data_IF_270932851114
#
_entry.id   IF_270932851114
#
_cell.length_a   1.000
_cell.length_b   1.000
_cell.length_c   1.000
_cell.angle_alpha   90.00
_cell.angle_beta   90.00
_cell.angle_gamma   90.00
#
_symmetry.space_group_name_H-M   'P 1'
#
loop_
_entity.id
_entity.type
_entity.pdbx_description
1 polymer ?
#
# COMPACT_ATOMS: atom_id res chain seq x y z
N UNK A 1 6.29 13.06 -28.16
CA UNK A 1 7.55 12.39 -27.73
C UNK A 1 7.04 11.09 -27.53
N UNK A 2 7.97 10.18 -28.48
CA UNK A 2 8.31 8.44 -27.91
C UNK A 2 9.00 8.00 -27.00
N UNK A 3 8.32 7.34 -26.24
CA UNK A 3 9.56 6.90 -24.67
C UNK A 3 10.89 6.09 -25.69
N UNK A 4 12.01 6.45 -24.83
CA UNK A 4 13.26 5.73 -25.13
C UNK A 4 13.17 4.62 -25.04
N UNK A 5 13.92 3.96 -25.96
CA UNK A 5 14.23 2.02 -25.58
C UNK A 5 15.41 2.07 -24.87
N UNK A 6 15.46 0.96 -23.43
CA UNK A 6 15.52 0.81 -23.00
C UNK A 6 16.51 -0.96 -23.54
N UNK A 7 17.58 -1.01 -23.20
CA UNK A 7 18.26 -2.30 -23.42
C UNK A 7 18.97 -2.76 -22.20
N UNK A 8 18.70 -4.58 -21.92
CA UNK A 8 19.22 -4.66 -21.14
C UNK A 8 20.48 -5.57 -21.84
N UNK A 9 21.37 -5.75 -20.55
CA UNK A 9 22.53 -6.76 -20.55
C UNK A 9 21.88 -8.11 -21.74
N UNK A 10 22.52 -8.26 -22.80
CA UNK A 10 21.87 -9.79 -23.48
C UNK A 10 21.17 -9.29 -24.69
N UNK A 11 20.92 -7.84 -25.14
CA UNK A 11 20.70 -7.42 -26.20
C UNK A 11 19.14 -6.83 -26.11
N UNK A 12 18.33 -7.58 -25.35
CA UNK A 12 16.45 -7.16 -25.09
C UNK A 12 16.05 -5.94 -25.16
N UNK A 13 16.05 -5.53 -25.98
CA UNK A 13 14.93 -4.26 -26.40
C UNK A 13 13.76 -4.12 -25.91
N UNK A 14 13.52 -3.02 -25.04
CA UNK A 14 11.91 -2.76 -24.90
C UNK A 14 11.67 -0.97 -24.92
N UNK A 15 10.62 -1.11 -24.71
CA UNK A 15 9.97 0.02 -24.73
C UNK A 15 8.57 0.57 -23.74
N UNK A 16 8.64 1.53 -23.03
CA UNK A 16 7.37 1.84 -22.04
C UNK A 16 6.55 2.19 -22.81
N UNK A 17 5.57 1.42 -23.79
CA UNK A 17 4.40 2.33 -24.30
C UNK A 17 3.35 3.61 -23.52
N UNK A 18 3.42 3.40 -22.24
CA UNK A 18 2.74 3.64 -20.84
C UNK A 18 3.58 5.18 -20.54
N UNK A 19 5.18 5.46 -20.97
CA UNK A 19 5.87 5.98 -19.99
C UNK A 19 5.16 7.42 -20.01
N UNK A 20 4.66 8.09 -21.03
CA UNK A 20 4.42 10.01 -20.52
C UNK A 20 3.03 9.66 -19.76
N UNK A 21 1.96 8.60 -19.83
CA UNK A 21 1.01 8.73 -19.33
C UNK A 21 0.88 8.30 -17.63
N UNK A 22 2.13 7.95 -16.95
CA UNK A 22 2.20 8.22 -15.30
C UNK A 22 2.31 9.69 -15.14
N UNK A 23 2.34 10.71 -16.36
CA UNK A 23 1.91 11.94 -15.62
C UNK A 23 0.62 12.12 -15.00
N UNK A 24 -0.32 10.96 -15.48
CA UNK A 24 -2.08 10.67 -15.50
C UNK A 24 -1.83 11.28 -13.82
N UNK A 25 -1.57 10.46 -13.22
CA UNK A 25 -1.79 10.42 -11.41
C UNK A 25 -1.47 12.27 -11.07
N UNK A 26 -0.83 12.80 -11.46
CA UNK A 26 -1.18 14.21 -11.22
C UNK A 26 -1.96 15.15 -11.89
N UNK A 27 -2.99 14.71 -12.59
CA UNK A 27 -3.95 15.23 -12.51
C UNK A 27 -5.06 15.49 -11.24
N UNK A 28 -5.16 14.34 -10.57
CA UNK A 28 -5.88 14.46 -9.29
C UNK A 28 -5.43 15.67 -7.91
N UNK A 29 -4.07 15.75 -7.69
CA UNK A 29 -3.89 16.91 -7.16
C UNK A 29 -3.82 18.01 -7.65
N UNK A 30 -3.78 18.38 -9.26
CA UNK A 30 -4.16 19.61 -10.41
C UNK A 30 -5.69 20.11 -9.61
N UNK A 31 -6.24 18.94 -10.09
CA UNK A 31 -8.16 19.22 -9.99
C UNK A 31 -8.50 20.28 -8.89
N UNK A 32 -7.88 19.52 -7.66
CA UNK A 32 -8.29 20.50 -6.45
C UNK A 32 -7.96 22.08 -6.65
N UNK A 33 -6.68 22.14 -7.33
CA UNK A 33 -6.13 23.54 -7.21
C UNK A 33 -7.38 24.26 -8.26
N UNK A 34 -7.35 23.44 -9.75
CA UNK A 34 -8.52 24.27 -10.25
C UNK A 34 -9.80 24.66 -10.45
N UNK A 35 -9.83 23.69 -9.06
CA UNK A 35 -11.76 23.54 -8.24
C UNK A 35 -11.73 24.69 -7.52
N UNK A 36 -10.47 25.20 -7.10
CA UNK A 36 -9.93 26.34 -6.05
C UNK A 36 -10.38 27.25 -7.08
N UNK A 37 -9.44 27.63 -8.12
CA UNK A 37 -9.34 28.67 -8.77
C UNK A 37 -10.37 29.32 -9.37
N UNK A 38 -11.64 28.04 -10.36
CA UNK A 38 -12.46 28.16 -10.44
C UNK A 38 -13.68 28.70 -9.64
N UNK A 39 -13.66 28.27 -8.53
CA UNK A 39 -14.95 28.39 -6.95
C UNK A 39 -13.91 30.11 -7.14
N UNK A 40 -13.32 30.53 -6.47
CA UNK A 40 -12.38 31.63 -6.17
C UNK A 40 -13.00 32.89 -7.34
N UNK A 41 -12.99 32.75 -8.72
CA UNK A 41 -13.36 33.50 -9.83
C UNK A 41 -14.68 33.54 -9.87
N UNK A 42 -15.63 32.62 -9.87
CA UNK A 42 -16.80 32.28 -10.16
C UNK A 42 -18.05 32.56 -9.02
N UNK A 43 -17.66 32.42 -7.77
CA UNK A 43 -18.08 32.30 -6.33
C UNK A 43 -19.41 30.72 -6.60
N UNK A 44 -18.88 29.99 -7.20
CA UNK A 44 -19.86 29.03 -7.47
C UNK A 44 -19.50 27.52 -7.02
N UNK A 45 -19.76 27.34 -6.19
CA UNK A 45 -19.62 25.70 -4.93
C UNK A 45 -19.65 24.92 -5.90
N UNK A 46 -20.07 24.17 -7.32
CA UNK A 46 -20.18 22.88 -7.80
C UNK A 46 -19.05 23.24 -8.28
N UNK A 47 -17.73 23.94 -8.27
CA UNK A 47 -16.32 23.73 -9.11
C UNK A 47 -15.38 22.81 -7.81
N UNK A 48 -15.68 22.59 -6.46
CA UNK A 48 -15.30 21.69 -5.45
C UNK A 48 -15.26 20.20 -5.72
N UNK A 49 -16.56 20.04 -6.46
CA UNK A 49 -16.97 18.36 -6.95
C UNK A 49 -16.35 18.13 -8.55
N UNK A 50 -15.29 19.29 -8.54
CA UNK A 50 -14.69 18.36 -9.97
C UNK A 50 -13.35 17.34 -9.86
N UNK A 51 -12.66 17.01 -8.87
CA UNK A 51 -11.79 16.16 -8.44
C UNK A 51 -12.67 14.52 -8.24
N UNK A 52 -13.79 14.59 -7.40
CA UNK A 52 -14.45 13.01 -6.76
C UNK A 52 -15.16 13.07 -8.36
N UNK A 53 -15.79 14.09 -9.15
CA UNK A 53 -16.72 13.59 -10.15
C UNK A 53 -15.21 12.97 -11.00
N UNK A 54 -13.92 13.33 -11.11
CA UNK A 54 -13.06 12.88 -11.57
C UNK A 54 -12.80 11.60 -11.29
N UNK A 55 -12.66 11.34 -10.08
CA UNK A 55 -12.36 10.01 -9.76
C UNK A 55 -13.21 9.19 -9.61
N UNK A 56 -14.34 9.38 -9.19
CA UNK A 56 -15.48 8.46 -8.50
C UNK A 56 -16.78 8.11 -9.61
N UNK A 57 -16.25 9.10 -11.31
CA UNK A 57 -17.36 9.01 -12.28
C UNK A 57 -16.61 8.67 -13.36
N UNK A 58 -14.96 9.63 -13.58
CA UNK A 58 -15.34 9.38 -14.92
C UNK A 58 -13.71 8.49 -15.19
N UNK A 59 -13.17 7.99 -14.51
CA UNK A 59 -12.02 7.10 -14.18
C UNK A 59 -12.91 5.58 -14.24
N UNK A 60 -13.82 5.63 -13.47
CA UNK A 60 -14.67 4.07 -13.49
C UNK A 60 -15.46 4.21 -15.21
N UNK A 61 -15.65 5.33 -15.70
CA UNK A 61 -16.01 5.30 -17.09
C UNK A 61 -15.20 5.07 -18.31
N UNK A 62 -13.81 5.11 -17.83
CA UNK A 62 -12.52 5.31 -18.74
C UNK A 62 -12.46 3.64 -18.27
N UNK A 63 -11.75 3.30 -17.12
CA UNK A 63 -11.72 1.68 -16.98
C UNK A 63 -12.38 0.75 -17.56
N UNK A 64 -13.73 0.96 -17.64
CA UNK A 64 -14.78 0.26 -18.03
C UNK A 64 -14.76 0.23 -19.69
N UNK A 65 -14.17 1.37 -20.25
CA UNK A 65 -14.21 1.91 -21.95
C UNK A 65 -12.79 0.93 -21.99
N UNK A 66 -11.72 0.69 -21.51
CA UNK A 66 -10.66 0.38 -21.52
C UNK A 66 -10.20 -1.11 -21.72
N UNK A 67 -9.63 -1.77 -22.41
CA UNK A 67 -9.30 -2.90 -22.23
C UNK A 67 -8.23 -3.43 -21.01
N UNK A 68 -8.08 -4.16 -20.54
CA UNK A 68 -7.14 -4.77 -19.38
C UNK A 68 -6.10 -4.87 -20.47
N UNK A 69 -4.90 -4.29 -19.16
CA UNK A 69 -3.13 -4.28 -19.80
C UNK A 69 -2.42 -5.16 -18.73
N UNK A 70 -2.48 -6.28 -19.14
CA UNK A 70 -1.80 -7.51 -17.86
C UNK A 70 -0.31 -7.17 -18.93
N UNK A 71 0.21 -6.33 -19.60
CA UNK A 71 1.45 -6.20 -20.29
C UNK A 71 2.45 -6.04 -18.96
N UNK A 72 3.80 -7.21 -18.84
CA UNK A 72 4.66 -7.27 -18.23
C UNK A 72 5.83 -6.97 -18.81
N UNK A 73 6.56 -5.89 -18.29
CA UNK A 73 8.05 -5.60 -18.41
C UNK A 73 8.59 -7.01 -18.41
N UNK A 74 9.97 -7.08 -19.20
CA UNK A 74 11.04 -8.19 -19.33
C UNK A 74 12.13 -7.85 -18.02
N UNK A 75 11.96 -9.50 -17.23
CA UNK A 75 12.68 -9.07 -16.21
C UNK A 75 14.33 -8.32 -16.20
N UNK A 76 14.69 -8.76 -17.47
CA UNK A 76 16.00 -8.43 -17.87
C UNK A 76 16.20 -6.70 -17.68
N UNK A 77 15.26 -6.05 -18.12
CA UNK A 77 15.09 -4.42 -18.55
C UNK A 77 14.70 -3.82 -17.00
N UNK A 78 14.55 -5.11 -16.22
CA UNK A 78 13.78 -4.49 -14.76
C UNK A 78 14.97 -3.56 -14.11
N UNK A 79 16.22 -3.83 -13.99
CA UNK A 79 17.46 -2.78 -13.40
C UNK A 79 17.08 -1.71 -14.00
N UNK A 80 17.05 -1.48 -15.43
CA UNK A 80 17.06 -0.05 -16.18
C UNK A 80 15.78 0.75 -16.04
N UNK A 81 14.78 0.32 -15.80
CA UNK A 81 13.39 0.67 -15.16
C UNK A 81 12.84 1.73 -14.27
N UNK A 82 13.81 0.78 -12.56
CA UNK A 82 14.00 1.06 -11.82
C UNK A 82 15.30 2.26 -11.32
N UNK A 83 15.86 2.04 -12.36
CA UNK A 83 17.24 3.25 -12.54
C UNK A 83 17.03 4.42 -13.01
N UNK A 84 15.68 4.66 -13.77
CA UNK A 84 14.83 5.69 -14.68
C UNK A 84 14.55 6.78 -13.65
N UNK A 85 14.63 8.09 -13.64
CA UNK A 85 14.60 9.06 -12.74
C UNK A 85 13.13 9.59 -13.11
N UNK A 86 12.99 9.29 -14.02
CA UNK A 86 11.32 9.82 -14.70
C UNK A 86 10.01 9.50 -14.01
N UNK A 87 10.34 7.92 -13.27
CA UNK A 87 9.61 7.45 -12.57
C UNK A 87 9.18 7.91 -11.20
N UNK A 88 10.78 8.05 -10.43
CA UNK A 88 10.77 8.55 -9.36
C UNK A 88 10.00 10.49 -9.88
N UNK A 89 10.49 10.89 -10.57
CA UNK A 89 9.79 12.38 -10.65
C UNK A 89 8.69 12.22 -10.70
N UNK A 90 7.77 11.24 -11.06
CA UNK A 90 6.14 11.33 -11.13
C UNK A 90 5.75 11.64 -9.70
N UNK A 91 6.16 10.43 -8.70
CA UNK A 91 5.49 10.39 -7.31
C UNK A 91 6.05 11.53 -6.39
N UNK A 92 7.21 12.30 -6.86
CA UNK A 92 7.63 13.50 -5.93
C UNK A 92 6.97 14.63 -6.74
N UNK A 93 6.43 14.85 -7.68
CA UNK A 93 5.78 16.23 -8.18
C UNK A 93 3.88 16.02 -7.32
N UNK A 94 3.80 14.66 -6.82
CA UNK A 94 2.69 14.52 -6.68
C UNK A 94 2.23 15.42 -5.17
N UNK A 95 3.64 15.46 -4.28
CA UNK A 95 3.37 15.88 -3.12
C UNK A 95 3.51 17.64 -2.92
N UNK A 96 4.02 18.47 -3.72
CA UNK A 96 3.94 19.54 -3.54
C UNK A 96 2.77 20.20 -4.11
N UNK A 97 1.81 19.92 -5.41
CA UNK A 97 0.48 19.62 -5.56
C UNK A 97 -0.48 19.30 -4.97
N UNK A 98 -0.46 18.47 -4.12
CA UNK A 98 -1.20 18.02 -3.03
C UNK A 98 -1.17 18.80 -1.78
N UNK A 99 0.51 19.19 -1.06
CA UNK A 99 0.22 20.60 -0.55
C UNK A 99 -0.56 21.91 -1.04
N UNK A 100 -0.50 22.29 -1.84
CA UNK A 100 -0.89 23.96 -2.44
C UNK A 100 -2.38 23.44 -2.41
N UNK A 101 -3.13 22.36 -3.00
CA UNK A 101 -4.59 21.61 -2.79
C UNK A 101 -5.13 21.87 -0.98
N UNK A 102 -3.91 21.48 -0.29
CA UNK A 102 -4.45 21.86 0.96
C UNK A 102 -4.46 22.68 1.43
N UNK A 103 -3.48 23.87 1.38
CA UNK A 103 -3.41 25.28 2.02
C UNK A 103 -4.63 26.01 1.02
N UNK A 104 -4.37 25.54 -0.26
CA UNK A 104 -5.98 26.44 -1.17
C UNK A 104 -7.72 25.86 -0.18
N UNK A 105 -7.49 24.58 0.09
CA UNK A 105 -8.82 24.14 0.57
C UNK A 105 -8.92 24.78 2.26
N UNK A 106 -7.81 24.77 2.64
CA UNK A 106 -7.57 25.78 4.27
C UNK A 106 -8.03 27.00 3.93
N UNK A 107 -7.51 27.85 3.14
CA UNK A 107 -7.58 29.54 2.39
C UNK A 107 -9.20 29.57 2.24
N UNK A 108 -9.70 28.42 1.46
CA UNK A 108 -11.03 28.70 1.39
C UNK A 108 -12.32 28.57 2.18
N UNK A 109 -12.08 27.58 2.86
CA UNK A 109 -12.17 26.87 4.71
C UNK A 109 -12.61 28.34 5.37
N UNK A 110 -11.51 28.94 5.83
CA UNK A 110 -11.13 30.61 6.57
C UNK A 110 -12.25 31.21 5.95
N UNK A 111 -12.05 31.48 4.92
CA UNK A 111 -12.37 32.83 4.20
C UNK A 111 -14.21 32.74 4.65
N UNK A 112 -14.90 31.63 4.96
CA UNK A 112 -16.44 31.92 5.01
C UNK A 112 -17.41 31.92 4.27
N UNK A 113 -17.00 32.02 2.98
CA UNK A 113 -17.83 32.27 1.55
C UNK A 113 -18.36 30.88 1.25
N UNK A 114 -17.96 29.68 1.87
CA UNK A 114 -18.06 28.34 1.53
C UNK A 114 -19.16 27.82 2.00
N UNK A 115 -20.88 27.84 1.07
CA UNK A 115 -21.87 26.80 1.59
C UNK A 115 -21.59 25.78 2.01
N UNK A 116 -22.78 25.07 2.42
CA UNK A 116 -22.87 23.70 3.33
C UNK A 116 -22.28 22.94 1.80
N UNK A 117 -22.82 23.02 1.05
CA UNK A 117 -22.35 22.06 0.11
C UNK A 117 -21.21 21.87 -0.72
N UNK A 118 -20.85 23.01 -0.74
CA UNK A 118 -18.97 23.42 -0.77
C UNK A 118 -18.29 23.45 0.17
N UNK A 119 -18.77 23.03 1.19
CA UNK A 119 -17.73 22.96 2.24
C UNK A 119 -17.19 21.33 2.40
N UNK A 120 -18.64 20.43 1.91
CA UNK A 120 -18.78 18.88 1.66
C UNK A 120 -17.28 18.95 0.88
N UNK A 121 -18.17 19.14 -0.28
CA UNK A 121 -17.35 19.07 -1.89
C UNK A 121 -15.76 19.79 -1.80
N UNK A 122 -15.56 20.37 -1.05
CA UNK A 122 -13.84 20.96 -0.82
C UNK A 122 -12.98 19.64 0.62
N UNK A 123 -14.07 19.61 1.45
CA UNK A 123 -13.52 18.36 2.35
C UNK A 123 -13.37 16.89 1.59
N UNK A 124 -14.32 16.93 0.69
CA UNK A 124 -14.58 14.92 -0.32
C UNK A 124 -13.21 15.74 -1.34
N UNK A 125 -13.25 17.10 -1.89
CA UNK A 125 -12.11 16.86 -3.11
C UNK A 125 -10.68 16.86 -2.68
N UNK A 126 -10.40 17.75 -2.09
CA UNK A 126 -8.83 17.55 -0.79
C UNK A 126 -8.86 16.46 -0.39
N UNK A 127 -9.75 15.87 0.43
CA UNK A 127 -9.77 14.43 1.01
C UNK A 127 -9.00 13.34 -0.34
N UNK A 128 -9.91 13.53 -1.07
CA UNK A 128 -9.51 12.76 -2.40
C UNK A 128 -8.25 12.70 -2.59
N UNK A 129 -7.64 14.43 -3.02
CA UNK A 129 -6.26 14.01 -3.52
C UNK A 129 -5.25 13.64 -1.95
N UNK A 130 -5.75 13.79 -0.94
CA UNK A 130 -4.68 13.65 0.11
C UNK A 130 -4.79 12.04 0.03
N UNK A 131 -5.93 11.22 0.11
CA UNK A 131 -6.16 9.83 -0.07
C UNK A 131 -5.51 9.00 -1.11
N UNK A 132 -5.78 9.41 -2.29
CA UNK A 132 -4.65 9.10 -3.20
C UNK A 132 -3.47 9.15 -3.09
N UNK A 133 -2.91 10.78 -2.35
CA UNK A 133 -1.84 10.98 -1.96
C UNK A 133 -0.99 9.35 -1.44
N UNK A 134 -1.46 8.71 -0.47
CA UNK A 134 -1.02 7.60 0.18
C UNK A 134 -0.45 6.79 -0.11
N UNK A 135 -1.07 6.72 -1.40
CA UNK A 135 -0.66 5.74 -2.66
C UNK A 135 0.68 5.74 -3.21
N UNK A 136 0.98 7.20 -2.91
CA UNK A 136 2.30 7.95 -3.34
C UNK A 136 3.42 7.58 -2.15
N UNK A 137 2.84 7.64 -0.71
CA UNK A 137 3.38 7.72 0.56
C UNK A 137 3.87 6.47 0.35
N UNK A 138 2.68 5.20 0.24
CA UNK A 138 2.72 3.95 0.31
C UNK A 138 4.20 3.55 -0.88
N UNK A 139 4.49 4.11 -2.05
CA UNK A 139 4.87 3.36 -2.77
C UNK A 139 6.35 3.69 -2.22
N UNK A 140 6.66 5.02 -1.94
CA UNK A 140 8.43 5.65 -1.13
C UNK A 140 8.57 5.06 -0.16
N UNK A 141 7.57 4.47 0.61
CA UNK A 141 7.77 4.43 2.19
C UNK A 141 8.50 3.04 2.11
N UNK A 142 8.41 2.21 0.84
CA UNK A 142 8.78 0.55 0.41
C UNK A 142 10.80 1.21 0.22
N UNK A 143 11.07 2.42 0.08
CA UNK A 143 12.26 2.13 -0.72
C UNK A 143 13.22 2.16 0.17
N UNK A 144 14.11 2.04 -0.14
CA UNK A 144 15.72 2.22 1.19
C UNK A 144 16.12 3.67 1.06
N UNK A 145 15.79 4.44 0.14
CA UNK A 145 16.42 6.11 -0.05
C UNK A 145 15.55 6.91 1.24
N UNK A 146 16.96 7.72 1.59
CA UNK A 146 16.36 8.29 2.79
C UNK A 146 15.43 9.53 2.26
N UNK A 147 15.42 10.04 1.53
CA UNK A 147 14.89 11.09 0.82
C UNK A 147 13.41 10.41 0.29
N UNK A 148 13.57 9.31 -0.38
CA UNK A 148 12.00 8.77 -0.32
C UNK A 148 10.87 8.85 0.71
N UNK A 149 11.81 7.85 1.97
CA UNK A 149 10.95 7.37 3.30
C UNK A 149 10.48 8.96 4.24
N UNK A 150 11.37 10.29 3.75
CA UNK A 150 11.12 11.22 4.23
C UNK A 150 9.80 12.14 3.39
N UNK A 151 9.76 11.92 2.12
CA UNK A 151 8.73 12.11 1.75
C UNK A 151 7.08 11.11 1.90
N UNK A 152 7.43 9.84 2.16
CA UNK A 152 6.85 9.45 2.60
C UNK A 152 5.78 9.84 3.80
N UNK A 153 6.60 10.15 5.02
CA UNK A 153 6.18 10.59 5.94
C UNK A 153 5.57 11.90 6.12
N UNK A 154 5.73 12.90 4.72
CA UNK A 154 5.11 14.01 5.21
C UNK A 154 3.92 13.93 3.93
N UNK A 155 3.83 12.92 3.01
CA UNK A 155 2.49 12.90 2.78
C UNK A 155 1.48 12.05 3.12
N UNK A 156 2.21 11.23 4.62
CA UNK A 156 1.00 10.88 5.41
C UNK A 156 0.75 11.95 6.62
N UNK A 157 1.13 12.87 6.26
CA UNK A 157 0.67 13.86 7.17
C UNK A 157 -0.32 15.10 7.62
N UNK A 158 -1.01 15.44 6.12
CA UNK A 158 -2.60 15.99 6.04
C UNK A 158 -3.49 14.51 6.32
N UNK A 159 -3.34 13.62 6.06
CA UNK A 159 -3.93 12.42 6.60
C UNK A 159 -4.03 12.00 8.12
N UNK A 160 -3.18 12.40 8.96
CA UNK A 160 -2.95 12.12 10.68
C UNK A 160 -2.58 10.32 10.31
N UNK A 161 -2.04 9.88 9.21
CA UNK A 161 -2.01 8.57 9.05
C UNK A 161 -0.42 8.17 9.56
N UNK A 162 0.03 8.65 9.92
CA UNK A 162 1.57 8.47 9.98
C UNK A 162 2.09 7.09 10.38
N UNK A 163 1.34 6.42 11.10
CA UNK A 163 1.02 5.13 12.01
C UNK A 163 1.32 4.29 10.95
N UNK A 164 0.70 4.42 9.70
CA UNK A 164 0.60 3.25 8.71
C UNK A 164 2.45 3.37 7.74
N UNK A 165 2.88 4.01 7.96
CA UNK A 165 4.27 4.03 7.50
C UNK A 165 5.16 2.47 8.52
N UNK A 166 5.41 2.79 10.31
CA UNK A 166 5.83 1.81 10.63
C UNK A 166 4.32 0.29 10.20
N UNK A 167 3.14 0.41 10.57
CA UNK A 167 2.61 -0.86 9.84
C UNK A 167 2.11 -1.92 9.34
N UNK A 168 2.61 -0.41 7.79
CA UNK A 168 2.62 -1.51 6.38
C UNK A 168 4.04 -2.16 6.44
N UNK A 169 4.60 -1.24 6.67
CA UNK A 169 6.23 -1.74 5.99
C UNK A 169 6.75 -3.36 7.21
N UNK A 170 6.53 -3.10 8.06
CA UNK A 170 6.80 -4.15 9.26
C UNK A 170 5.90 -5.24 9.87
N UNK A 171 4.32 -4.98 9.91
CA UNK A 171 3.07 -5.11 10.00
C UNK A 171 2.41 -6.29 8.95
N UNK A 172 1.68 -5.41 8.11
CA UNK A 172 0.69 -5.88 7.02
C UNK A 172 1.42 -6.22 6.33
N UNK A 173 2.47 -5.83 5.88
CA UNK A 173 3.37 -7.30 4.76
C UNK A 173 3.89 -8.32 5.22
N UNK A 174 3.65 -8.47 6.39
CA UNK A 174 4.37 -9.97 7.15
C UNK A 174 3.09 -10.38 7.34
N UNK A 175 2.43 -9.85 7.88
CA UNK A 175 0.68 -10.81 8.58
C UNK A 175 -0.58 -10.71 7.52
N UNK A 176 0.03 -10.24 6.65
CA UNK A 176 -0.82 -10.27 5.18
C UNK A 176 -1.78 -11.40 5.04
N UNK A 177 -3.60 -11.91 4.94
CA UNK A 177 -3.93 -13.04 4.48
C UNK A 177 -3.88 -13.84 5.89
N UNK A 178 -3.58 -13.27 7.02
CA UNK A 178 -3.96 -14.11 8.58
C UNK A 178 -4.62 -13.35 9.26
N UNK A 179 -5.19 -13.98 10.20
CA UNK A 179 -5.55 -13.33 11.61
C UNK A 179 -5.33 -12.89 12.31
N UNK A 180 -4.22 -12.00 12.08
CA UNK A 180 -3.22 -11.39 13.21
C UNK A 180 -2.79 -9.83 12.49
N UNK A 181 -3.44 -9.85 10.84
CA UNK A 181 -3.82 -8.54 10.38
C UNK A 181 -4.59 -8.02 10.19
N UNK A 182 -4.69 -6.56 11.14
CA UNK A 182 -5.59 -6.16 11.07
C UNK A 182 -6.21 -5.61 9.47
N UNK A 183 -5.86 -5.70 8.65
CA UNK A 183 -6.06 -5.12 7.47
C UNK A 183 -6.22 -6.15 6.77
N UNK A 184 -6.32 -7.20 6.97
CA UNK A 184 -6.85 -8.56 6.63
C UNK A 184 -8.60 -8.22 6.27
N UNK A 185 -9.25 -8.60 5.27
CA UNK A 185 -11.04 -8.04 5.32
C UNK A 185 -10.96 -9.46 5.31
N UNK A 186 -12.42 -9.99 5.77
CA UNK A 186 -13.41 -11.32 5.96
C UNK A 186 -14.29 -11.56 5.22
N UNK A 187 -14.17 -12.24 4.69
CA UNK A 187 -15.94 -12.66 3.57
C UNK A 187 -16.98 -12.82 4.40
N UNK A 188 -17.63 -12.11 3.84
CA UNK A 188 -19.12 -11.61 4.34
C UNK A 188 -19.06 -10.71 5.49
N UNK A 189 -17.51 -10.18 5.91
CA UNK A 189 -17.12 -8.75 6.36
C UNK A 189 -17.74 -7.50 5.74
N UNK A 190 -19.03 -6.70 6.25
CA UNK A 190 -18.78 -5.18 5.56
C UNK A 190 -17.72 -4.29 5.93
N UNK A 191 -17.64 -3.42 4.94
CA UNK A 191 -16.79 -2.37 4.82
C UNK A 191 -16.91 -1.78 6.52
N UNK A 192 -17.73 -1.30 6.95
CA UNK A 192 -18.58 -0.82 8.02
C UNK A 192 -17.82 -1.54 9.55
N UNK A 193 -17.69 -2.86 9.35
CA UNK A 193 -17.48 -3.52 10.55
C UNK A 193 -16.12 -3.61 10.30
N UNK A 194 -15.34 -3.62 9.41
CA UNK A 194 -13.69 -3.92 8.95
C UNK A 194 -13.15 -2.44 9.13
N UNK A 195 -13.75 -1.22 9.04
CA UNK A 195 -13.25 0.38 9.20
C UNK A 195 -12.36 0.45 10.45
N UNK A 196 -13.29 0.01 11.62
CA UNK A 196 -13.44 0.59 12.34
C UNK A 196 -12.39 -0.46 13.34
N UNK A 197 -12.10 -1.46 12.88
CA UNK A 197 -11.08 -3.27 13.21
C UNK A 197 -9.71 -2.21 12.41
N UNK A 198 -9.86 -1.94 11.46
CA UNK A 198 -8.56 -1.71 10.94
C UNK A 198 -7.83 -0.80 11.35
N UNK A 199 -8.82 0.51 11.37
CA UNK A 199 -8.02 1.79 12.16
C UNK A 199 -7.43 1.63 13.47
N UNK A 200 -8.12 1.32 14.30
CA UNK A 200 -7.90 0.82 15.87
C UNK A 200 -6.49 -0.32 16.05
N UNK A 201 -6.70 -1.48 14.54
CA UNK A 201 -5.89 -2.54 15.00
C UNK A 201 -4.66 -2.16 14.53
N UNK A 202 -4.27 -1.53 13.12
CA UNK A 202 -3.26 -0.83 12.67
C UNK A 202 -2.54 -0.10 13.30
N UNK A 203 -3.58 0.79 14.24
CA UNK A 203 -2.78 1.69 15.19
C UNK A 203 -2.28 1.08 16.28
N UNK A 204 -2.48 0.01 17.39
CA UNK A 204 -2.55 -0.36 18.15
C UNK A 204 -0.98 -1.95 17.59
N UNK A 205 -1.22 -2.47 16.42
CA UNK A 205 -0.35 -2.97 15.75
C UNK A 205 1.11 -2.01 15.88
N UNK A 206 0.89 -0.97 15.07
CA UNK A 206 2.03 0.02 14.74
C UNK A 206 3.16 0.25 15.71
N UNK A 207 2.26 0.71 17.07
CA UNK A 207 2.91 0.90 18.27
C UNK A 207 3.63 -0.13 18.95
N UNK A 208 2.58 -1.35 18.79
CA UNK A 208 3.44 -2.20 19.47
C UNK A 208 5.15 -2.47 18.72
N UNK A 209 4.86 -2.99 17.48
CA UNK A 209 6.13 -2.78 16.66
C UNK A 209 6.94 -1.80 17.26
N UNK A 210 6.69 -0.71 16.77
CA UNK A 210 7.85 0.58 17.38
C UNK A 210 8.32 0.79 18.53
N UNK A 211 7.29 -0.02 19.53
CA UNK A 211 7.56 -0.32 21.20
C UNK A 211 8.85 -0.86 21.06
N UNK A 212 8.67 -2.20 20.24
CA UNK A 212 9.66 -3.34 20.30
C UNK A 212 10.79 -3.26 19.77
N UNK A 213 10.83 -2.37 18.80
CA UNK A 213 12.00 -1.81 17.96
C UNK A 213 12.89 -1.69 18.77
N UNK A 214 11.84 -0.17 19.56
CA UNK A 214 12.85 0.97 20.20
C UNK A 214 13.83 0.23 21.46
N UNK A 215 12.80 -0.44 22.24
CA UNK A 215 13.21 -1.74 23.31
C UNK A 215 14.38 -2.58 22.57
N UNK A 216 14.53 -3.23 22.10
CA UNK A 216 15.54 -4.39 21.64
C UNK A 216 16.70 -3.06 21.50
N UNK A 217 16.76 -1.86 20.90
CA UNK A 217 17.78 -1.05 20.80
C UNK A 217 18.72 -0.46 21.87
N UNK A 218 17.81 -0.58 23.23
CA UNK A 218 17.98 0.04 24.12
C UNK A 218 17.50 2.11 24.19
N UNK A 219 16.44 1.66 23.18
CA UNK A 219 16.09 3.48 23.17
C UNK A 219 14.62 3.45 23.96
N UNK A 220 14.48 4.62 24.28
CA UNK A 220 12.93 5.23 24.76
C UNK A 220 12.03 4.88 23.86
N UNK A 221 10.90 4.49 24.16
CA UNK A 221 9.81 4.36 23.41
C UNK A 221 9.28 5.62 23.40
N UNK A 222 9.29 6.49 24.53
CA UNK A 222 8.64 7.68 23.91
C UNK A 222 9.55 9.02 23.66
N UNK A 223 10.41 9.15 22.21
CA UNK A 223 11.59 10.09 21.76
C UNK A 223 11.27 10.07 20.05
N UNK A 224 11.71 10.83 19.59
CA UNK A 224 11.63 11.29 17.99
C UNK A 224 12.24 10.19 17.24
N UNK A 225 13.09 9.24 18.00
CA UNK A 225 13.34 7.78 17.15
C UNK A 225 12.43 6.84 17.12
N UNK A 226 10.79 7.30 17.57
CA UNK A 226 10.01 6.51 17.54
C UNK A 226 9.17 7.00 16.07
N UNK A 227 8.74 5.88 15.16
CA UNK A 227 8.89 6.61 13.67
C UNK A 227 7.30 6.64 13.57
N UNK A 228 6.14 6.44 14.73
CA UNK A 228 4.74 6.36 14.62
C UNK A 228 5.31 8.16 15.57
N UNK A 229 5.34 8.40 16.57
CA UNK A 229 5.41 9.82 17.17
C UNK A 229 6.04 11.01 16.21
N UNK A 230 7.13 10.45 15.34
CA UNK A 230 7.47 11.45 14.68
C UNK A 230 6.37 11.40 13.50
N UNK A 231 5.99 11.04 12.95
CA UNK A 231 4.75 10.95 11.87
C UNK A 231 3.58 11.68 12.31
N UNK A 232 3.14 11.90 13.78
CA UNK A 232 2.16 12.57 14.13
C UNK A 232 2.72 14.12 14.46
N UNK A 233 4.06 14.31 14.66
CA UNK A 233 4.87 15.25 14.99
C UNK A 233 4.82 15.98 13.57
N UNK A 234 5.13 15.56 13.06
CA UNK A 234 4.99 16.22 11.53
C UNK A 234 3.54 16.19 10.89
N UNK A 235 2.17 15.63 11.55
CA UNK A 235 0.95 16.52 11.24
C UNK A 235 1.03 17.19 12.20
N UNK A 236 0.80 17.26 13.21
CA UNK A 236 0.68 18.49 14.40
C UNK A 236 1.76 19.79 14.01
N UNK A 237 2.77 19.90 13.68
CA UNK A 237 3.58 20.73 12.76
C UNK A 237 2.50 21.34 11.76
N UNK A 238 2.31 20.52 10.41
CA UNK A 238 1.10 21.27 9.76
C UNK A 238 -0.36 21.68 10.01
N UNK A 239 -0.79 20.90 10.63
CA UNK A 239 -2.53 21.66 11.68
C UNK A 239 -2.15 22.70 11.83
N UNK A 240 -1.11 22.75 13.02
CA UNK A 240 -0.91 24.02 13.67
C UNK A 240 -0.17 25.30 12.90
N UNK A 241 0.62 24.81 12.23
CA UNK A 241 0.79 26.16 11.45
C UNK A 241 -0.38 26.48 10.58
N UNK A 242 -1.07 25.59 9.67
CA UNK A 242 -2.32 26.25 8.80
C UNK A 242 -3.42 26.06 10.01
N UNK A 243 -3.37 26.61 11.37
CA UNK A 243 -4.49 26.77 12.19
C UNK A 243 -3.76 28.00 12.56
N UNK A 244 -2.84 28.58 12.98
CA UNK A 244 -1.86 29.87 12.83
C UNK A 244 -1.79 30.66 11.91
N UNK A 245 -1.86 29.93 10.24
CA UNK A 245 -2.03 31.08 9.26
C UNK A 245 -3.42 31.56 9.24
N UNK A 246 -4.38 30.33 9.33
CA UNK A 246 -6.12 30.41 8.50
C UNK A 246 -6.97 30.48 9.75
N UNK A 247 -6.38 30.67 10.92
CA UNK A 247 -7.48 30.68 12.31
C UNK A 247 -7.81 29.04 12.55
N UNK A 248 -8.55 28.86 13.59
CA UNK A 248 -8.80 27.82 14.66
C UNK A 248 -9.58 26.90 13.83
N UNK A 249 -10.50 27.53 13.22
CA UNK A 249 -11.46 26.40 12.78
C UNK A 249 -10.89 26.01 11.27
N UNK A 250 -10.34 26.03 11.08
CA UNK A 250 -9.21 25.21 9.55
C UNK A 250 -9.28 23.81 10.71
N UNK A 251 -8.78 23.31 11.59
CA UNK A 251 -8.68 22.25 11.96
C UNK A 251 -10.19 21.17 11.49
N UNK A 252 -11.54 22.09 11.76
CA UNK A 252 -12.17 21.55 11.53
C UNK A 252 -12.37 20.29 10.01
N UNK A 253 -11.94 21.23 8.58
CA UNK A 253 -11.72 20.89 7.87
C UNK A 253 -10.74 19.75 7.57
N UNK A 254 -9.57 19.91 7.82
CA UNK A 254 -8.41 19.56 8.02
C UNK A 254 -9.08 17.76 8.29
N UNK A 255 -9.13 17.79 9.87
CA UNK A 255 -9.90 16.41 10.83
C UNK A 255 -10.95 16.08 9.50
N UNK A 256 -11.58 16.52 9.06
CA UNK A 256 -12.79 15.91 7.85
C UNK A 256 -11.86 15.77 7.12
N UNK A 257 -11.22 16.36 6.24
CA UNK A 257 -10.62 15.83 4.91
C UNK A 257 -9.69 14.69 5.41
N UNK A 258 -8.88 14.70 6.59
CA UNK A 258 -7.82 13.23 6.88
C UNK A 258 -8.68 12.45 6.82
N UNK A 259 -10.09 12.29 7.92
CA UNK A 259 -10.79 11.31 7.83
C UNK A 259 -11.17 10.53 6.34
N UNK A 260 -11.40 11.05 5.70
CA UNK A 260 -12.06 11.11 4.02
C UNK A 260 -11.25 10.32 3.55
N UNK A 261 -10.17 10.89 4.14
CA UNK A 261 -8.60 10.43 3.19
C UNK A 261 -8.00 8.81 3.66
N UNK A 262 -7.35 8.71 4.69
CA UNK A 262 -7.75 7.03 5.29
C UNK A 262 -8.47 6.40 5.21
N UNK A 263 -9.35 6.90 5.35
CA UNK A 263 -11.17 5.70 4.94
C UNK A 263 -10.88 5.01 3.47
N UNK A 264 -10.00 6.32 2.65
CA UNK A 264 -9.91 5.77 1.06
C UNK A 264 -8.96 4.72 1.37
N UNK A 265 -7.71 5.17 1.59
CA UNK A 265 -6.85 3.96 2.04
C UNK A 265 -7.23 2.97 2.76
N UNK A 266 -8.53 2.82 3.51
CA UNK A 266 -8.65 1.24 4.33
C UNK A 266 -9.90 0.63 3.51
N UNK A 267 -10.35 1.83 2.41
CA UNK A 267 -11.52 1.09 1.30
C UNK A 267 -10.58 0.49 0.26
N UNK A 268 -9.47 0.59 0.01
CA UNK A 268 -8.60 -0.24 -1.05
C UNK A 268 -8.13 -1.49 -0.34
N UNK A 269 -7.67 -1.15 1.25
CA UNK A 269 -6.73 -2.22 2.39
C UNK A 269 -8.21 -3.52 1.75
N UNK A 270 -9.41 -3.17 2.18
CA UNK A 270 -10.68 -3.88 2.24
C UNK A 270 -10.44 -4.61 0.84
N UNK A 271 -10.79 -3.94 -0.43
CA UNK A 271 -11.00 -4.29 -1.70
C UNK A 271 -9.85 -5.73 -1.43
N UNK A 272 -8.11 -5.06 -1.68
CA UNK A 272 -7.32 -5.80 -2.02
C UNK A 272 -7.12 -7.06 -1.31
N UNK A 273 -7.77 -7.35 0.34
CA UNK A 273 -7.13 -8.42 0.89
C UNK A 273 -8.94 -8.72 1.46
N UNK A 274 -10.02 -8.81 0.66
CA UNK A 274 -11.29 -9.39 0.72
C UNK A 274 -10.96 -10.94 0.47
N UNK A 275 -11.20 -11.58 2.18
CA UNK A 275 -12.04 -13.01 2.00
C UNK A 275 -10.54 -13.87 1.86
N UNK A 276 -9.38 -13.61 1.70
CA UNK A 276 -8.22 -14.05 1.43
C UNK A 276 -7.16 -14.53 2.26
N UNK A 277 -6.77 -15.58 2.77
CA UNK A 277 -6.29 -16.43 3.78
C UNK A 277 -4.58 -17.14 3.06
N UNK A 278 -4.17 -17.13 4.25
CA UNK A 278 -2.69 -18.60 4.04
C UNK A 278 -2.81 -19.51 4.70
N UNK A 279 -2.39 -20.51 5.01
CA UNK A 279 -2.60 -21.89 4.81
C UNK A 279 -1.20 -21.95 6.19
N UNK A 280 -1.85 -22.85 7.08
CA UNK A 280 -0.19 -23.02 7.83
C UNK A 280 0.09 -23.76 7.01
N UNK A 281 1.63 -24.27 7.26
CA UNK A 281 2.39 -25.25 6.63
C UNK A 281 2.05 -26.40 8.06
N UNK A 282 2.94 -27.47 7.22
CA UNK A 282 2.89 -29.05 8.31
C UNK A 282 3.21 -28.22 9.57
N UNK A 283 4.58 -27.77 9.58
CA UNK A 283 5.18 -27.40 10.99
C UNK A 283 4.07 -26.18 12.20
N UNK A 284 3.22 -25.56 11.56
CA UNK A 284 2.34 -24.85 12.05
C UNK A 284 2.63 -23.28 11.47
N UNK A 285 3.50 -23.24 10.82
CA UNK A 285 3.83 -21.73 10.61
C UNK A 285 2.99 -21.11 9.36
N UNK A 286 2.78 -19.64 9.34
CA UNK A 286 1.90 -19.51 7.81
C UNK A 286 2.68 -19.45 6.43
N UNK A 287 2.27 -20.11 4.92
CA UNK A 287 3.34 -20.19 4.20
C UNK A 287 3.31 -18.50 4.10
N UNK A 288 4.96 -18.40 2.98
CA UNK A 288 5.30 -16.99 2.38
C UNK A 288 3.82 -16.60 1.63
N UNK A 289 4.39 -15.28 1.76
CA UNK A 289 3.45 -14.03 0.60
C UNK A 289 3.68 -14.32 -0.90
N UNK A 290 2.58 -14.95 -1.43
CA UNK A 290 2.61 -14.81 -2.95
C UNK A 290 1.64 -14.38 -3.55
N UNK A 291 1.95 -13.99 -4.96
CA UNK A 291 0.80 -13.52 -5.09
C UNK A 291 -0.73 -13.85 -5.38
N UNK A 292 -1.10 -14.94 -4.90
CA UNK A 292 -2.49 -15.43 -4.38
C UNK A 292 -2.91 -14.93 -3.28
N UNK A 293 -2.24 -14.16 -2.11
CA UNK A 293 -2.60 -13.59 -1.38
C UNK A 293 -3.15 -12.28 -0.82
N UNK A 294 -3.28 -11.40 -2.40
CA UNK A 294 -4.09 -10.09 -2.37
C UNK A 294 -4.60 -10.30 -3.57
N UNK A 295 -5.84 -9.73 -3.75
CA UNK A 295 -6.18 -9.33 -5.21
C UNK A 295 -5.84 -8.37 -6.44
N UNK A 296 -5.93 -8.51 -7.50
CA UNK A 296 -5.09 -7.69 -8.34
C UNK A 296 -6.17 -7.08 -9.30
N UNK A 297 -5.63 -6.43 -10.20
CA UNK A 297 -6.40 -5.15 -11.61
C UNK A 297 -5.58 -4.51 -11.71
N UNK A 298 -5.83 -5.08 -13.75
CA UNK A 298 -5.23 -4.65 -14.88
C UNK A 298 -5.98 -3.50 -15.32
N UNK A 299 -6.51 -2.99 -14.80
CA UNK A 299 -7.20 -1.54 -15.46
C UNK A 299 -6.75 -0.70 -15.63
N UNK A 300 -6.16 -0.07 -16.57
CA UNK A 300 -5.40 0.53 -17.19
C UNK A 300 -4.97 1.70 -16.60
N UNK A 301 -6.30 2.74 -16.59
CA UNK A 301 -6.54 4.07 -16.00
C UNK A 301 -6.29 4.42 -14.63
N UNK A 302 -7.01 3.40 -13.62
CA UNK A 302 -6.82 3.57 -12.34
C UNK A 302 -5.27 3.22 -12.05
N UNK A 303 -5.00 1.97 -12.69
CA UNK A 303 -3.19 1.73 -12.76
C UNK A 303 -2.59 2.54 -12.63
N UNK A 304 -2.26 3.89 -14.07
CA UNK A 304 -1.76 4.99 -14.20
C UNK A 304 -2.09 6.39 -12.88
N UNK A 305 -3.11 5.57 -12.53
CA UNK A 305 -3.50 7.56 -11.68
C UNK A 305 -3.08 6.93 -10.15
N UNK A 306 -2.66 5.46 -10.00
CA UNK A 306 -2.65 4.80 -8.68
C UNK A 306 -1.63 4.02 -8.70
N UNK A 307 0.27 4.47 -9.30
CA UNK A 307 1.16 4.09 -9.72
C UNK A 307 1.14 2.37 -9.54
N UNK A 308 -0.22 1.94 -10.60
CA UNK A 308 0.31 0.48 -10.57
C UNK A 308 -0.22 0.03 -9.52
N UNK A 309 -0.80 0.45 -8.09
CA UNK A 309 -0.97 -0.07 -7.08
C UNK A 309 -1.89 -1.16 -7.05
N UNK A 310 -2.67 -1.42 -8.16
CA UNK A 310 -3.40 -2.36 -8.40
C UNK A 310 -3.04 -3.78 -9.04
N UNK A 311 -1.90 -3.68 -8.90
CA UNK A 311 -0.77 -4.97 -9.53
C UNK A 311 -0.23 -5.64 -8.10
N UNK A 312 -1.24 -5.11 -7.09
CA UNK A 312 -0.93 -5.22 -5.72
C UNK A 312 -0.44 -6.65 -5.15
N UNK A 313 -0.77 -8.20 -5.72
CA UNK A 313 -0.10 -9.37 -5.98
C UNK A 313 1.53 -9.71 -5.70
N UNK A 314 1.74 -8.96 -7.07
CA UNK A 314 3.38 -8.30 -6.91
C UNK A 314 3.90 -7.75 -5.74
N UNK A 315 2.94 -6.80 -5.90
CA UNK A 315 3.89 -5.70 -4.55
C UNK A 315 4.09 -6.66 -3.39
N UNK A 316 2.79 -7.06 -3.31
CA UNK A 316 2.69 -8.00 -1.38
C UNK A 316 3.80 -9.21 -1.33
N UNK A 317 4.26 -9.70 -2.74
CA UNK A 317 5.46 -10.81 -3.00
C UNK A 317 6.45 -10.09 -2.88
N UNK A 318 6.51 -8.92 -3.40
CA UNK A 318 8.32 -7.94 -3.59
C UNK A 318 7.88 -6.53 -3.78
N UNK A 319 7.77 -6.15 -2.06
CA UNK A 319 7.22 -5.24 -2.01
C UNK A 319 8.45 -3.85 -1.61
N UNK A 320 9.49 -3.98 -2.22
CA UNK A 320 10.57 -3.10 -2.74
C UNK A 320 10.64 -3.01 -4.28
N UNK A 321 9.79 -3.51 -5.28
CA UNK A 321 9.96 -3.46 -6.78
C UNK A 321 8.89 -1.80 -6.89
N UNK A 322 9.42 -1.16 -8.05
CA UNK A 322 9.34 -0.41 -8.21
C UNK A 322 7.64 -0.16 -8.90
N UNK A 323 6.77 0.89 -9.04
CA UNK A 323 5.92 0.83 -9.64
C UNK A 323 6.13 0.80 -11.30
N UNK A 324 6.45 1.46 -11.82
CA UNK A 324 6.59 0.76 -13.19
C UNK A 324 7.23 -1.08 -13.91
N UNK A 325 7.46 -1.61 -12.90
CA UNK A 325 7.83 -2.95 -13.16
C UNK A 325 6.86 -3.82 -11.91
N UNK A 326 6.19 -3.75 -11.38
CA UNK A 326 4.79 -4.31 -11.16
C UNK A 326 4.54 -5.03 -12.05
N UNK A 327 3.85 -6.57 -11.80
CA UNK A 327 3.56 -7.84 -12.85
C UNK A 327 2.47 -8.20 -12.42
N UNK A 328 1.40 -8.83 -13.75
CA UNK A 328 0.58 -9.80 -13.29
C UNK A 328 0.92 -11.04 -13.38
N UNK A 329 0.36 -11.89 -12.32
CA UNK A 329 0.43 -13.58 -12.68
C UNK A 329 -0.77 -14.18 -13.03
N UNK A 330 -0.65 -14.62 -13.42
CA UNK A 330 -1.68 -15.90 -13.74
C UNK A 330 -3.13 -16.60 -12.74
N UNK A 331 -1.94 -16.65 -11.50
CA UNK A 331 -2.42 -17.09 -9.91
C UNK A 331 -2.77 -15.99 -9.60
N UNK A 332 -2.60 -14.68 -9.81
CA UNK A 332 -2.94 -13.59 -8.94
C UNK A 332 -4.61 -14.11 -8.91
N UNK A 333 -5.60 -13.61 -7.94
CA UNK A 333 -6.95 -13.34 -8.08
C UNK A 333 -7.14 -12.01 -8.09
N UNK A 334 -8.49 -12.26 -9.57
CA UNK A 334 -8.31 -10.53 -10.39
C UNK A 334 -9.77 -10.25 -10.06
N UNK A 335 -9.93 -8.69 -9.67
CA UNK A 335 -10.60 -8.13 -9.44
C UNK A 335 -11.64 -7.70 -10.75
N UNK A 336 -12.60 -7.62 -10.87
CA UNK A 336 -14.37 -7.43 -11.46
C UNK A 336 -14.05 -6.05 -12.34
N UNK A 337 -13.14 -4.91 -11.51
CA UNK A 337 -13.32 -3.41 -11.98
C UNK A 337 -12.43 -2.93 -11.03
N UNK A 338 -11.63 -1.79 -11.64
CA UNK A 338 -10.98 -0.84 -11.42
C UNK A 338 -11.53 -0.48 -9.41
N UNK A 339 -10.48 0.03 -9.11
CA UNK A 339 -10.45 -0.03 -7.83
C UNK A 339 -11.26 1.56 -7.50
N UNK A 340 -11.66 2.82 -7.96
CA UNK A 340 -13.12 3.58 -7.97
C UNK A 340 -13.71 3.46 -7.71
N UNK A 341 -14.40 2.37 -8.99
CA UNK A 341 -15.58 1.67 -8.69
C UNK A 341 -16.36 0.99 -7.76
N UNK A 342 -14.96 -0.09 -7.57
CA UNK A 342 -14.92 -1.00 -6.29
C UNK A 342 -15.06 -0.47 -5.04
N UNK A 343 -14.56 0.62 -5.00
CA UNK A 343 -14.15 1.70 -3.78
C UNK A 343 -16.15 1.84 -3.13
N UNK A 344 -16.81 2.22 -3.91
CA UNK A 344 -18.04 3.00 -4.50
C UNK A 344 -19.02 1.64 -4.11
N UNK A 345 -18.35 0.36 -4.56
CA UNK A 345 -19.52 -0.65 -4.56
C UNK A 345 -19.11 -1.87 -3.12
N UNK A 346 -17.78 -1.30 -2.36
CA UNK A 346 -17.72 -1.67 -1.09
C UNK A 346 -18.47 -1.12 -0.14
N UNK A 347 -18.52 -0.09 0.16
CA UNK A 347 -19.74 1.16 0.83
C UNK A 347 -20.82 0.61 0.85
N UNK A 348 -21.37 -0.20 -0.13
CA UNK A 348 -22.97 -0.93 -0.43
C UNK A 348 -22.78 -2.44 -0.11
N UNK A 349 -22.74 -2.78 0.99
CA UNK A 349 -22.33 -4.33 1.31
C UNK A 349 -22.97 -5.15 0.83
N UNK A 350 -24.39 -4.97 0.14
CA UNK A 350 -25.26 -5.89 -0.46
C UNK A 350 -24.68 -6.18 -1.71
N UNK A 351 -24.34 -5.21 -2.79
CA UNK A 351 -23.31 -5.29 -3.59
C UNK A 351 -22.41 -5.80 -3.71
N UNK A 352 -21.17 -5.55 -2.33
CA UNK A 352 -19.89 -5.76 -2.42
C UNK A 352 -20.01 -7.23 -2.04
N UNK A 353 -21.12 -7.82 -1.83
CA UNK A 353 -20.97 -9.32 -1.40
C UNK A 353 -21.75 -10.39 -2.68
N UNK A 354 -22.55 -9.98 -3.54
CA UNK A 354 -23.12 -10.17 -4.80
C UNK A 354 -21.52 -10.05 -5.73
N UNK A 355 -21.01 -9.34 -5.34
CA UNK A 355 -19.72 -9.19 -6.23
C UNK A 355 -18.37 -10.15 -6.28
N UNK A 356 -18.17 -9.95 -4.95
CA UNK A 356 -16.67 -10.61 -4.22
C UNK A 356 -16.95 -12.14 -3.61
N UNK A 357 -18.23 -12.39 -2.92
CA UNK A 357 -18.24 -13.31 -2.29
C UNK A 357 -17.97 -14.73 -3.59
N UNK A 358 -18.59 -14.65 -4.05
CA UNK A 358 -18.55 -15.97 -5.34
C UNK A 358 -16.87 -16.18 -6.02
N UNK A 359 -16.07 -14.84 -5.96
CA UNK A 359 -14.86 -14.89 -6.49
C UNK A 359 -13.62 -15.80 -4.88
N UNK A 360 -14.43 -14.77 -4.10
CA UNK A 360 -13.48 -15.73 -2.96
C UNK A 360 -13.68 -16.99 -2.88
N UNK A 361 -14.98 -17.75 -3.38
CA UNK A 361 -15.39 -19.25 -3.23
C UNK A 361 -14.47 -19.76 -4.52
N UNK A 362 -14.45 -19.43 -5.82
CA UNK A 362 -14.16 -19.55 -6.71
C UNK A 362 -12.45 -19.75 -6.49
N UNK A 363 -11.73 -18.81 -6.00
CA UNK A 363 -10.39 -18.99 -5.81
C UNK A 363 -10.21 -19.90 -4.87
N UNK A 364 -10.58 -20.08 -4.04
CA UNK A 364 -10.40 -21.86 -3.25
C UNK A 364 -11.00 -23.00 -3.59
N UNK A 365 -12.06 -23.15 -4.89
CA UNK A 365 -11.81 -24.40 -5.35
C UNK A 365 -13.61 -24.68 -5.15
N UNK A 366 -14.28 -23.40 -3.81
CA UNK A 366 -15.35 -23.70 -2.93
C UNK A 366 -15.29 -24.18 -1.74
N UNK A 367 -14.15 -24.38 -1.11
CA UNK A 367 -13.22 -24.84 -0.40
C UNK A 367 -13.24 -23.71 1.01
N UNK A 368 -14.27 -23.25 1.52
CA UNK A 368 -14.62 -22.07 2.90
C UNK A 368 -13.81 -22.25 3.89
N UNK A 369 -13.26 -23.52 4.11
CA UNK A 369 -12.14 -23.57 5.08
C UNK A 369 -10.97 -23.28 4.72
N UNK A 370 -10.43 -22.64 3.65
CA UNK A 370 -9.31 -22.05 3.52
C UNK A 370 -9.32 -20.42 3.36
N UNK A 371 -10.97 -19.79 3.37
CA UNK A 371 -10.92 -18.55 3.10
C UNK A 371 -11.18 -18.23 4.48
N UNK A 372 -10.52 -16.27 4.65
CA UNK A 372 -10.47 -15.55 5.79
C UNK A 372 -11.71 -15.84 6.16
N UNK A 373 -12.49 -16.09 6.71
CA UNK A 373 -14.51 -16.19 7.22
C UNK A 373 -14.63 -15.37 8.17
N UNK A 374 -16.08 -13.74 7.98
CA UNK A 374 -15.93 -13.40 8.83
C UNK A 374 -17.07 -14.27 10.06
N UNK A 375 -16.74 -14.65 11.35
CA UNK A 375 -16.75 -15.70 12.20
C UNK A 375 -18.31 -15.71 11.86
N UNK A 376 -18.98 -14.57 12.35
CA UNK A 376 -20.90 -14.58 12.33
C UNK A 376 -21.49 -14.80 11.45
N UNK A 377 -20.75 -14.87 10.44
CA UNK A 377 -21.94 -15.36 8.87
C UNK A 377 -21.11 -16.26 8.29
N UNK A 378 -20.01 -17.00 9.15
CA UNK A 378 -19.34 -18.64 9.14
C UNK A 378 -20.27 -19.52 8.19
N UNK A 379 -21.01 -19.86 9.23
CA UNK A 379 -22.27 -20.79 9.07
C UNK A 379 -23.17 -20.39 8.03
N UNK A 380 -24.11 -18.97 7.77
CA UNK A 380 -24.53 -18.94 6.61
C UNK A 380 -23.94 -18.87 5.19
N UNK A 381 -22.53 -18.66 5.14
CA UNK A 381 -21.82 -18.91 4.00
C UNK A 381 -21.69 -20.31 3.73
N UNK A 382 -20.95 -20.88 4.82
CA UNK A 382 -20.91 -23.03 4.32
C UNK A 382 -22.13 -23.38 4.09
N UNK A 383 -23.58 -23.08 4.36
CA UNK A 383 -25.08 -23.57 4.08
C UNK A 383 -25.17 -22.98 2.74
N UNK A 384 -24.97 -21.20 2.57
CA UNK A 384 -25.11 -21.04 1.24
C UNK A 384 -24.26 -21.80 -0.07
N UNK A 385 -22.75 -21.87 0.25
CA UNK A 385 -21.98 -22.54 -0.69
C UNK A 385 -22.21 -24.35 -0.64
N UNK A 386 -22.45 -25.07 0.16
CA UNK A 386 -22.35 -26.24 0.29
C UNK A 386 -22.90 -26.96 -0.91
N UNK A 387 -23.07 -26.67 -1.70
CA UNK A 387 -23.42 -27.05 -3.46
C UNK A 387 -23.19 -26.43 -4.72
N UNK A 388 -22.73 -25.44 -4.39
CA UNK A 388 -22.31 -24.48 -5.33
C UNK A 388 -21.21 -24.76 -6.02
N UNK A 389 -21.41 -24.67 -7.57
CA UNK A 389 -21.29 -24.60 -8.73
C UNK A 389 -20.34 -23.33 -9.35
N UNK A 390 -19.24 -23.58 -9.09
CA UNK A 390 -18.32 -22.49 -9.86
C UNK A 390 -18.83 -21.84 -11.18
N UNK A 391 -19.69 -20.60 -11.25
CA UNK A 391 -19.91 -19.90 -12.78
C UNK A 391 -19.07 -19.76 -13.29
N UNK A 392 -18.94 -20.05 -15.00
CA UNK A 392 -18.01 -20.36 -16.52
C UNK A 392 -17.47 -18.94 -15.59
N UNK A 393 -18.01 -18.07 -15.98
CA UNK A 393 -17.49 -16.56 -16.39
C UNK A 393 -16.53 -16.17 -14.79
N UNK A 394 -16.45 -16.91 -13.97
CA UNK A 394 -16.00 -16.62 -12.57
C UNK A 394 -14.93 -18.00 -12.53
N UNK A 395 -14.86 -18.60 -13.16
CA UNK A 395 -13.70 -19.49 -13.27
C UNK A 395 -12.29 -18.96 -13.21
N UNK A 396 -10.93 -19.68 -12.21
CA UNK A 396 -9.84 -19.05 -12.93
C UNK A 396 -9.36 -19.57 -13.96
N UNK A 397 -8.13 -19.10 -14.73
CA UNK A 397 -7.84 -19.38 -15.95
C UNK A 397 -7.60 -20.83 -15.78
N UNK A 398 -6.72 -21.22 -14.93
CA UNK A 398 -6.06 -22.22 -14.45
C UNK A 398 -6.97 -23.94 -14.46
N UNK A 399 -8.26 -23.48 -13.89
CA UNK A 399 -9.17 -24.87 -13.27
C UNK A 399 -9.63 -25.46 -14.69
N UNK A 400 -9.85 -25.35 -15.92
CA UNK A 400 -10.38 -26.22 -17.18
C UNK A 400 -9.38 -26.82 -17.57
N UNK A 401 -8.03 -26.77 -17.32
CA UNK A 401 -7.05 -27.73 -17.68
C UNK A 401 -6.99 -29.46 -16.25
N UNK A 402 -6.85 -29.09 -15.34
CA UNK A 402 -7.22 -29.92 -13.92
C UNK A 402 -8.07 -31.41 -14.22
N UNK A 403 -9.25 -31.03 -15.01
CA UNK A 403 -10.63 -31.67 -15.18
C UNK A 403 -10.00 -33.19 -16.44
N UNK A 404 -9.15 -32.40 -17.37
CA UNK A 404 -9.28 -33.17 -18.59
C UNK A 404 -8.14 -34.19 -18.19
N UNK A 405 -7.03 -33.61 -17.52
CA UNK A 405 -5.78 -35.11 -16.94
C UNK A 405 -6.17 -36.06 -16.24
N UNK A 406 -7.22 -36.14 -15.99
CA UNK A 406 -8.38 -37.27 -14.50
C UNK A 406 -9.38 -37.88 -15.46
N UNK A 407 -9.16 -37.68 -16.67
CA UNK A 407 -10.49 -38.58 -17.52
C UNK A 407 -9.64 -40.28 -18.06
N UNK A 408 -8.75 -40.24 -17.63
CA UNK A 408 -7.56 -41.37 -18.38
C UNK A 408 -7.14 -42.28 -17.77
N UNK A 409 -7.24 -42.71 -16.15
CA UNK A 409 -6.93 -43.59 -15.44
C UNK A 409 -8.50 -44.51 -14.84
N UNK A 410 -9.06 -45.88 -15.38
CA UNK A 410 -10.00 -46.37 -15.19
C UNK A 410 -9.29 -47.48 -14.05
N UNK A 411 -10.39 -46.99 -12.67
CA UNK A 411 -10.31 -47.97 -11.59
C UNK A 411 -10.67 -49.56 -11.79
N UNK A 412 -9.77 -50.36 -12.04
CA UNK A 412 -10.07 -52.10 -11.81
C UNK A 412 -10.11 -52.14 -10.64
N UNK A 413 -11.45 -53.05 -10.04
CA UNK A 413 -11.73 -53.31 -8.64
C UNK A 413 -11.04 -54.29 -8.25
N UNK A 414 -10.54 -54.11 -6.90
CA UNK A 414 -9.57 -55.51 -6.47
C UNK A 414 -9.76 -55.34 -4.86
N UNK A 415 -10.63 -56.51 -4.00
CA UNK A 415 -10.74 -57.03 -2.90
C UNK A 415 -9.59 -57.21 -2.28
N UNK A 416 -9.73 -56.84 -0.55
CA UNK A 416 -8.17 -57.61 -0.45
C UNK A 416 -8.87 -58.61 0.51
N UNK A 417 -7.57 -59.82 -0.04
CA UNK A 417 -6.72 -60.75 1.09
C UNK A 417 -6.46 -60.83 2.58
N UNK A 418 -7.29 -61.33 3.39
CA UNK A 418 -7.02 -61.43 5.20
C UNK A 418 -5.46 -62.16 5.17
N UNK A 419 -4.85 -61.61 6.52
CA UNK A 419 -4.24 -62.31 7.65
C UNK A 419 -2.85 -62.86 7.11
N UNK A 420 -1.79 -62.29 7.77
CA UNK A 420 -1.16 -62.89 9.28
C UNK A 420 -0.49 -62.70 10.09
N UNK A 421 -0.28 -63.18 11.13
CA UNK A 421 -0.18 -62.60 12.98
C UNK A 421 1.56 -63.00 12.91
N UNK A 422 1.96 -62.25 13.55
CA UNK A 422 2.81 -62.42 14.34
C UNK A 422 4.20 -61.16 15.00
N UNK A 423 4.27 -60.69 16.25
CA UNK A 423 5.73 -60.82 16.52
C UNK A 423 5.83 -59.82 17.15
N UNK A 424 5.43 -59.61 18.86
CA UNK A 424 6.74 -59.08 19.60
C UNK A 424 7.05 -57.52 20.20
N UNK A 425 6.68 -57.35 21.15
CA UNK A 425 7.08 -56.26 22.24
C UNK A 425 8.26 -55.66 22.47
N UNK A 426 8.81 -54.34 22.67
CA UNK A 426 9.81 -54.13 23.39
C UNK A 426 9.86 -52.34 23.36
N UNK A 427 9.54 -51.29 24.10
CA UNK A 427 10.35 -51.19 25.57
C UNK A 427 11.12 -50.18 25.34
N UNK A 428 11.14 -49.08 25.58
CA UNK A 428 12.39 -47.85 25.39
C UNK A 428 12.43 -46.22 25.63
N UNK A 429 11.73 -45.98 26.95
CA UNK A 429 12.30 -44.96 27.23
C UNK A 429 13.58 -44.57 27.25
N UNK A 430 13.81 -43.26 26.74
CA UNK A 430 15.11 -42.00 27.03
C UNK A 430 14.82 -41.12 26.22
N UNK A 431 14.44 -39.61 26.97
CA UNK A 431 15.07 -38.66 27.39
C UNK A 431 16.04 -37.85 26.35
N UNK A 432 15.10 -36.41 26.48
CA UNK A 432 16.07 -35.19 26.64
C UNK A 432 17.41 -35.12 26.07
N UNK A 433 17.39 -34.60 24.89
CA UNK A 433 18.78 -33.79 24.21
C UNK A 433 18.45 -32.29 23.64
N UNK A 434 18.89 -31.64 24.19
CA UNK A 434 18.75 -30.09 24.02
C UNK A 434 20.18 -30.16 23.26
N UNK A 435 19.50 -29.43 21.98
CA UNK A 435 20.55 -28.72 21.53
C UNK A 435 20.44 -26.85 21.28
N UNK A 436 21.60 -26.46 21.56
CA UNK A 436 21.94 -25.49 21.67
C UNK A 436 22.78 -25.04 20.35
N UNK A 437 22.05 -24.35 19.61
CA UNK A 437 23.21 -24.12 18.35
C UNK A 437 23.27 -22.12 17.94
N UNK A 438 23.91 -21.57 18.96
CA UNK A 438 24.93 -20.18 18.43
C UNK A 438 24.35 -19.45 17.23
N UNK A 439 23.91 -18.26 18.31
CA UNK A 439 23.72 -17.34 17.70
C UNK A 439 25.93 -16.13 17.58
N UNK A 440 25.51 -16.05 16.15
CA UNK A 440 27.10 -15.44 16.01
C UNK A 440 26.31 -13.57 15.78
N UNK A 441 26.94 -13.00 16.37
CA UNK A 441 26.82 -11.37 16.38
C UNK A 441 28.27 -11.06 17.14
N UNK A 442 28.63 -9.52 16.88
CA UNK A 442 28.95 -8.81 16.06
C UNK A 442 30.57 -8.58 15.65
N UNK A 443 30.91 -7.78 14.31
CA UNK A 443 32.36 -7.18 14.43
C UNK A 443 32.26 -5.40 14.40
N UNK A 444 32.78 -4.91 15.57
CA UNK A 444 34.05 -4.11 15.39
C UNK A 444 33.86 -2.65 14.58
N UNK A 445 33.54 -1.92 16.02
CA UNK A 445 33.67 -0.91 15.77
C UNK A 445 35.36 0.06 16.02
N UNK A 446 35.85 0.92 15.47
CA UNK A 446 37.33 1.29 15.64
C UNK A 446 36.52 2.98 15.75
N UNK A 447 37.31 3.50 16.75
CA UNK A 447 37.52 4.94 17.23
C UNK A 447 39.17 5.03 17.17
N UNK A 448 39.09 6.53 16.61
CA UNK A 448 40.58 7.51 16.99
C UNK A 448 41.52 7.15 17.05
N UNK A 449 42.90 7.73 16.01
CA UNK A 449 43.87 8.19 16.69
C UNK A 449 44.04 9.79 16.72
N UNK A 450 43.88 10.45 17.30
CA UNK A 450 44.72 12.80 16.94
C UNK A 450 46.00 11.51 17.28
N UNK A 451 47.18 12.54 16.69
CA UNK A 451 48.57 12.59 16.78
C UNK A 451 48.87 14.20 16.67
N UNK A 452 49.10 15.19 17.45
CA UNK A 452 49.68 16.36 17.91
C UNK A 452 51.51 15.75 17.91
N UNK A 453 51.98 16.88 17.07
CA UNK A 453 53.66 17.39 17.54
C UNK A 453 53.82 18.52 16.93
N UNK A 454 54.53 19.54 17.42
CA UNK A 454 54.88 20.86 17.42
C UNK A 454 56.00 21.12 17.57
N UNK A 455 56.43 22.23 16.41
CA UNK A 455 57.70 22.40 16.44
C UNK A 455 58.33 23.29 15.04
N UNK A 456 58.58 25.09 14.80
CA UNK A 456 58.84 26.03 15.69
C UNK A 456 59.56 26.91 14.26
N UNK A 457 59.91 28.24 14.93
CA UNK A 457 60.97 28.71 14.35
C UNK A 457 60.51 29.66 12.66
N UNK A 458 60.29 31.23 12.73
CA UNK A 458 60.90 32.27 13.45
C UNK A 458 60.84 33.19 12.14
N UNK A 459 60.37 34.32 12.75
CA UNK A 459 59.80 35.36 12.62
C UNK A 459 61.67 36.67 13.00
N UNK A 460 61.24 37.66 12.53
CA UNK A 460 60.64 39.05 12.09
C UNK A 460 60.93 39.98 10.69
N UNK A 461 60.21 41.18 11.07
CA UNK A 461 60.42 42.65 10.58
C UNK A 461 60.36 42.97 9.11
N UNK A 462 59.63 44.30 8.90
CA UNK A 462 59.97 45.58 8.78
C UNK A 462 58.38 46.26 8.17
N UNK A 463 57.62 46.72 8.86
CA UNK A 463 57.39 48.24 9.06
C UNK A 463 57.20 49.22 7.50
N UNK A 464 55.84 49.77 7.46
CA UNK A 464 55.02 50.55 6.63
C UNK A 464 55.38 51.43 6.06
N UNK A 465 54.81 52.95 5.82
CA UNK A 465 53.49 53.40 5.88
C UNK A 465 52.50 53.89 4.95
N UNK A 466 51.16 54.09 5.64
CA UNK A 466 50.41 55.40 4.94
C UNK A 466 50.34 55.89 3.58
N UNK A 467 49.15 56.48 2.96
CA UNK A 467 48.31 57.20 3.39
C UNK A 467 47.09 57.07 2.31
N UNK A 468 45.97 57.80 2.67
CA UNK A 468 44.98 58.31 1.87
C UNK A 468 44.89 59.39 1.03
N UNK A 469 43.89 60.13 0.48
CA UNK A 469 42.49 60.00 0.23
C UNK A 469 41.79 60.38 -1.46
N UNK A 470 40.19 60.41 -1.22
CA UNK A 470 39.65 60.68 -2.05
C UNK A 470 39.33 60.52 -3.60
N UNK A 471 38.44 60.30 -4.33
CA UNK A 471 37.02 61.47 -4.17
C UNK A 471 35.90 60.17 -3.77
#
# INVERSE_FOLDING_TARGET
MAAPVLTAPGGIAWRDGKRYMWLTAIIVPLLAIVGYGLWHRTGLGVHWWITPLFVFVLVPLLDISTPADSVNPPEEIRAALEADRFYRRCTYLYLPLAGIGLVLGAAAWAGGELSPASRIGAVVSVGTVTGVGITTAHELGHKRGRLERWLARLMLAPTCYGHFYVEHNRGHHVRVATSADPASARLGESFWRFWPRTVVGSLRSAWSLESRRLRLRGARVVSLRNEVLLGWLLTAVLFGSLAAAFGPSVLVFLAAQAVFGFTLLEGVNYIEHYGLARAHTPEGRYEPVTPRHSWNSDAVTSNLALYQLQRHSDHHAHPTRRYQVLRSFEESPQLPAGYATLLLAAYLPPVWFRLMDDRVVAHYGGDLCRANVHPPRRRALQARYRAYRIPSHIAPAGAVRARDGAAGMGVRDGSPPEADRDGAAAGGRESVGAFAVELAAPFGSAEARVTSRATGDADPAEAGPRDSPRS
#
